data_IF_049252582466
#
_entry.id   IF_049252582466
#
_cell.length_a   1.000
_cell.length_b   1.000
_cell.length_c   1.000
_cell.angle_alpha   90.00
_cell.angle_beta   90.00
_cell.angle_gamma   90.00
#
_symmetry.space_group_name_H-M   'P 1'
#
loop_
_entity.id
_entity.type
_entity.pdbx_description
1 polymer ?
#
# COMPACT_ATOMS: atom_id res chain seq x y z
N UNK A 1 -8.20 10.47 -10.36
CA UNK A 1 -6.48 8.95 -9.85
C UNK A 1 -6.78 7.64 -10.01
N UNK A 2 -6.56 6.94 -10.23
CA UNK A 2 -6.77 5.43 -10.23
C UNK A 2 -5.71 5.08 -10.16
N UNK A 3 -5.78 3.56 -9.02
CA UNK A 3 -4.63 3.13 -8.25
C UNK A 3 -4.87 1.55 -8.14
N UNK A 4 -3.96 0.56 -7.78
CA UNK A 4 -4.75 -0.79 -7.59
C UNK A 4 -3.49 -0.91 -6.73
N UNK A 5 -3.99 -1.78 -5.40
CA UNK A 5 -3.06 -1.95 -4.16
C UNK A 5 -2.11 -2.86 -4.83
N UNK A 6 -1.90 -3.88 -5.92
CA UNK A 6 -1.08 -4.84 -6.28
C UNK A 6 -0.13 -4.44 -7.16
N UNK A 7 -0.21 -3.50 -7.69
CA UNK A 7 0.50 -2.63 -8.43
C UNK A 7 1.40 -1.92 -8.07
N UNK A 8 2.65 -2.13 -8.05
CA UNK A 8 4.20 -1.78 -8.07
C UNK A 8 4.52 -1.16 -8.15
N UNK A 9 3.98 -0.31 -9.31
CA UNK A 9 4.95 0.95 -10.45
C UNK A 9 4.04 2.42 -10.13
N UNK A 10 3.05 2.57 -9.89
CA UNK A 10 1.85 3.25 -10.57
C UNK A 10 0.82 4.22 -9.03
N UNK A 11 0.92 3.17 -7.99
CA UNK A 11 0.35 3.50 -6.80
C UNK A 11 0.56 4.53 -5.78
N UNK A 12 2.37 4.60 -5.89
CA UNK A 12 2.71 5.19 -5.03
C UNK A 12 2.56 6.88 -5.50
N UNK A 13 2.94 7.29 -7.22
CA UNK A 13 2.56 8.19 -7.87
C UNK A 13 1.43 8.73 -7.50
N UNK A 14 0.32 8.12 -7.75
CA UNK A 14 -1.27 8.01 -7.29
C UNK A 14 -1.05 9.11 -6.01
N UNK A 15 -1.17 8.67 -4.92
CA UNK A 15 -0.85 9.21 -3.72
C UNK A 15 -0.02 10.40 -3.34
N UNK A 16 1.16 10.46 -4.23
CA UNK A 16 2.07 11.45 -4.19
C UNK A 16 0.87 12.84 -5.00
N UNK A 17 0.68 12.32 -6.35
CA UNK A 17 -0.25 13.23 -7.09
C UNK A 17 -1.41 13.97 -6.02
N UNK A 18 -2.16 12.86 -5.22
CA UNK A 18 -3.50 13.33 -4.65
C UNK A 18 -2.95 14.35 -3.52
N UNK A 19 -1.79 14.58 -3.10
CA UNK A 19 -1.40 15.00 -2.33
C UNK A 19 -0.65 16.26 -2.45
N UNK A 20 -0.36 16.48 -3.59
CA UNK A 20 0.58 17.58 -4.17
C UNK A 20 -0.26 18.47 -5.23
N UNK A 21 -1.44 18.19 -5.89
CA UNK A 21 -2.21 18.77 -6.58
C UNK A 21 -3.08 20.09 -5.70
N UNK A 22 -3.19 21.18 -6.45
CA UNK A 22 -3.99 22.16 -5.78
C UNK A 22 -5.02 21.62 -6.43
N UNK A 23 -5.76 21.25 -7.64
CA UNK A 23 -6.74 21.05 -7.94
C UNK A 23 -7.65 20.38 -7.29
N UNK A 24 -8.83 20.63 -7.34
CA UNK A 24 -10.18 19.36 -6.56
C UNK A 24 -9.54 17.71 -7.75
N UNK A 25 -9.12 16.67 -6.83
CA UNK A 25 -8.78 15.56 -6.94
C UNK A 25 -9.52 14.33 -6.10
N UNK A 26 -9.83 13.38 -6.94
CA UNK A 26 -10.36 11.85 -6.74
C UNK A 26 -9.47 10.83 -6.82
N UNK A 27 -9.36 9.85 -5.81
CA UNK A 27 -8.34 8.81 -5.84
C UNK A 27 -9.12 7.68 -5.62
N UNK A 28 -8.96 6.82 -6.11
CA UNK A 28 -9.95 5.14 -6.21
C UNK A 28 -8.45 4.36 -6.76
N UNK A 29 -8.68 3.23 -5.16
CA UNK A 29 -7.55 2.41 -5.22
C UNK A 29 -8.60 1.04 -4.97
N UNK A 30 -8.14 0.86 -6.16
CA UNK A 30 -9.15 -1.14 -6.15
C UNK A 30 -7.96 -2.36 -5.63
N UNK A 31 -8.58 -3.58 -5.38
CA UNK A 31 -7.81 -4.95 -5.08
C UNK A 31 -7.07 -5.49 -6.22
N UNK A 32 -6.58 -4.56 -7.57
CA UNK A 32 -6.27 -5.63 -8.43
C UNK A 32 -5.02 -5.21 -8.77
N UNK A 33 -3.96 -6.06 -9.50
CA UNK A 33 -2.70 -5.67 -10.18
C UNK A 33 -2.87 -4.70 -11.23
N UNK A 34 -1.76 -4.45 -11.90
CA UNK A 34 -1.54 -3.51 -13.20
C UNK A 34 -2.91 -3.37 -14.46
N UNK A 35 -2.91 -2.45 -14.42
CA UNK A 35 -4.10 -2.41 -14.97
C UNK A 35 -5.13 -3.28 -14.89
N UNK A 36 -5.17 -3.46 -13.90
CA UNK A 36 -6.14 -4.71 -13.77
C UNK A 36 -7.17 -4.48 -13.19
N UNK A 37 -8.22 -3.51 -13.74
CA UNK A 37 -9.77 -2.92 -13.31
C UNK A 37 -10.56 -3.86 -14.29
N UNK A 38 -10.57 -4.68 -15.41
CA UNK A 38 -11.45 -5.74 -15.55
C UNK A 38 -11.40 -6.66 -14.69
N UNK A 39 -10.50 -7.07 -13.99
CA UNK A 39 -10.67 -7.96 -12.92
C UNK A 39 -11.39 -7.78 -11.80
N UNK A 40 -10.89 -6.25 -11.29
CA UNK A 40 -11.60 -5.79 -9.94
C UNK A 40 -13.32 -5.44 -9.96
N UNK A 41 -13.71 -5.18 -11.75
CA UNK A 41 -15.17 -5.64 -12.22
C UNK A 41 -15.70 -6.51 -11.60
N UNK A 42 -14.86 -7.72 -12.13
CA UNK A 42 -15.63 -8.68 -12.32
C UNK A 42 -15.88 -9.38 -10.36
N UNK A 43 -14.90 -9.10 -9.53
CA UNK A 43 -14.66 -10.07 -8.87
C UNK A 43 -15.44 -9.20 -7.51
N UNK A 44 -15.52 -7.44 -7.53
CA UNK A 44 -16.49 -6.33 -7.05
C UNK A 44 -17.79 -5.79 -7.31
N UNK A 45 -17.68 -5.90 -8.53
CA UNK A 45 -18.70 -5.31 -9.19
C UNK A 45 -18.31 -3.81 -9.47
N UNK A 46 -17.49 -3.30 -9.00
CA UNK A 46 -16.97 -1.87 -9.02
C UNK A 46 -16.63 -1.31 -10.19
N UNK A 47 -17.00 -0.71 -11.15
CA UNK A 47 -17.00 -0.57 -12.28
C UNK A 47 -16.09 1.44 -12.37
N UNK A 48 -14.68 1.11 -12.79
CA UNK A 48 -14.19 2.30 -12.95
C UNK A 48 -14.36 3.56 -14.27
N UNK A 49 -14.84 2.96 -14.48
CA UNK A 49 -15.06 3.82 -15.61
C UNK A 49 -16.53 4.29 -15.75
N UNK A 50 -17.57 3.57 -14.76
CA UNK A 50 -18.85 4.49 -14.31
C UNK A 50 -17.92 5.96 -13.69
N UNK A 51 -17.17 5.75 -12.83
CA UNK A 51 -16.77 6.62 -12.09
C UNK A 51 -15.89 8.14 -12.55
N UNK A 52 -14.94 7.30 -13.63
CA UNK A 52 -14.03 8.68 -14.84
C UNK A 52 -15.45 8.94 -15.48
N UNK A 53 -16.37 8.84 -16.08
CA UNK A 53 -17.36 9.30 -16.68
C UNK A 53 -18.37 10.10 -16.08
N UNK A 54 -18.26 9.67 -14.53
CA UNK A 54 -19.38 10.93 -13.57
C UNK A 54 -18.12 11.92 -13.17
N UNK A 55 -16.95 11.55 -13.01
CA UNK A 55 -16.24 12.21 -12.93
C UNK A 55 -15.37 13.97 -14.10
N UNK A 56 -15.74 13.22 -15.27
CA UNK A 56 -15.74 13.82 -16.56
C UNK A 56 -16.85 14.90 -16.95
N UNK A 57 -18.28 14.21 -17.04
CA UNK A 57 -19.36 14.65 -16.97
C UNK A 57 -19.54 16.07 -15.82
N UNK A 58 -19.61 16.21 -14.66
CA UNK A 58 -19.11 17.05 -13.73
C UNK A 58 -18.02 18.46 -14.38
N UNK A 59 -16.75 17.97 -14.62
CA UNK A 59 -15.88 18.59 -15.11
C UNK A 59 -15.81 19.16 -16.37
N UNK A 60 -16.39 18.60 -17.07
CA UNK A 60 -16.31 18.99 -18.77
C UNK A 60 -17.72 19.51 -19.47
N UNK A 61 -18.91 18.96 -18.74
CA UNK A 61 -20.03 18.78 -19.36
C UNK A 61 -20.73 20.00 -18.08
N UNK A 62 -20.49 20.10 -17.09
CA UNK A 62 -21.09 20.57 -15.97
C UNK A 62 -22.40 20.31 -15.42
N UNK A 63 -22.45 18.57 -15.67
CA UNK A 63 -23.65 18.00 -14.83
C UNK A 63 -23.13 18.19 -13.21
N UNK A 64 -24.10 17.95 -12.35
CA UNK A 64 -23.96 18.13 -11.30
C UNK A 64 -24.75 17.04 -10.66
N UNK A 65 -23.64 16.16 -10.62
CA UNK A 65 -23.96 14.48 -10.34
C UNK A 65 -23.74 14.05 -8.89
N UNK A 66 -23.37 15.14 -8.05
CA UNK A 66 -22.62 15.02 -6.66
C UNK A 66 -21.50 13.89 -6.62
N UNK A 67 -20.56 14.21 -7.29
CA UNK A 67 -19.44 13.27 -7.65
C UNK A 67 -18.57 13.92 -6.32
N UNK A 68 -18.23 15.38 -6.66
CA UNK A 68 -17.73 16.56 -5.92
C UNK A 68 -17.89 16.99 -4.20
N UNK A 69 -19.14 16.23 -4.02
CA UNK A 69 -19.51 15.95 -2.68
C UNK A 69 -19.03 14.87 -1.95
N UNK A 70 -18.85 14.18 -2.44
CA UNK A 70 -18.23 12.68 -2.22
C UNK A 70 -17.07 12.59 -1.66
N UNK A 71 -16.64 11.81 -0.63
CA UNK A 71 -15.10 11.89 0.04
C UNK A 71 -13.82 11.78 -1.43
N UNK A 72 -12.80 12.71 -0.96
CA UNK A 72 -11.79 12.22 -1.87
C UNK A 72 -11.11 11.15 -2.08
N UNK A 73 -10.87 10.06 -1.18
CA UNK A 73 -10.52 8.87 -1.41
C UNK A 73 -11.38 7.56 -1.33
N UNK A 74 -11.23 6.77 -2.37
CA UNK A 74 -12.09 5.58 -2.42
C UNK A 74 -11.15 4.48 -2.68
N UNK A 75 -11.23 3.93 -1.20
CA UNK A 75 -10.76 2.26 -1.70
C UNK A 75 -10.51 1.34 -1.09
N UNK A 76 -10.34 0.08 -1.66
CA UNK A 76 -10.69 -1.43 -1.16
C UNK A 76 -9.70 -1.83 -0.31
N UNK A 77 -9.99 -2.58 0.94
CA UNK A 77 -9.67 -3.22 2.19
C UNK A 77 -9.18 -4.64 2.36
N UNK A 78 -8.50 -5.47 2.38
CA UNK A 78 -8.49 -6.96 1.93
C UNK A 78 -8.93 -7.46 3.20
N UNK A 79 -9.67 -8.58 3.04
CA UNK A 79 -10.04 -9.47 4.19
C UNK A 79 -11.04 -8.67 5.19
N UNK A 80 -11.27 -7.43 4.64
CA UNK A 80 -12.49 -7.14 5.57
C UNK A 80 -13.52 -7.57 5.48
N UNK A 81 -14.64 -7.32 6.63
CA UNK A 81 -15.61 -8.10 6.78
C UNK A 81 -16.65 -7.92 5.02
N UNK A 82 -17.42 -8.53 4.83
CA UNK A 82 -18.16 -8.66 3.33
C UNK A 82 -18.90 -7.72 3.66
N UNK A 83 -18.99 -6.88 2.44
CA UNK A 83 -19.64 -5.73 2.23
C UNK A 83 -19.41 -4.35 2.99
N UNK A 84 -18.22 -4.50 3.44
CA UNK A 84 -17.22 -3.75 3.87
C UNK A 84 -15.88 -3.29 3.63
N UNK A 85 -15.77 -3.80 2.33
CA UNK A 85 -14.00 -3.84 1.62
C UNK A 85 -13.84 -2.31 1.00
N UNK A 86 -14.83 -1.99 0.80
CA UNK A 86 -14.78 -0.57 -0.29
C UNK A 86 -15.27 0.22 0.85
N UNK A 87 -14.25 1.17 0.97
CA UNK A 87 -13.76 2.57 2.16
C UNK A 87 -13.70 3.99 1.45
N UNK A 88 -14.35 4.94 2.36
CA UNK A 88 -14.01 6.13 1.53
C UNK A 88 -13.28 6.95 2.52
N UNK A 89 -12.50 8.13 2.46
CA UNK A 89 -12.20 9.50 3.49
C UNK A 89 -11.78 10.58 2.72
N UNK A 90 -11.70 11.54 3.48
CA UNK A 90 -11.77 12.91 3.03
C UNK A 90 -9.91 13.30 2.46
N UNK A 91 -9.25 12.43 3.04
CA UNK A 91 -7.92 12.15 2.92
C UNK A 91 -7.40 11.30 3.02
N UNK A 92 -5.82 11.68 2.34
CA UNK A 92 -5.19 11.01 2.52
C UNK A 92 -3.44 11.15 3.36
N UNK A 93 -2.45 11.44 4.19
CA UNK A 93 -3.11 9.91 5.11
C UNK A 93 -4.55 9.97 5.68
N UNK A 94 -5.07 8.39 6.28
CA UNK A 94 -6.18 8.38 6.92
C UNK A 94 -6.31 9.33 8.22
N UNK A 95 -6.96 10.32 8.28
CA UNK A 95 -7.32 10.66 9.81
C UNK A 95 -7.43 10.07 10.90
N UNK A 96 -6.46 10.37 12.18
CA UNK A 96 -6.95 9.09 13.21
C UNK A 96 -5.74 8.15 12.96
N UNK A 97 -5.10 8.00 11.88
CA UNK A 97 -3.72 6.88 11.82
C UNK A 97 -3.03 6.73 13.20
N UNK A 98 -2.51 5.42 13.66
CA UNK A 98 -1.63 5.54 14.77
C UNK A 98 -0.83 4.54 13.86
N UNK A 99 0.75 5.05 13.82
CA UNK A 99 1.95 4.78 13.85
C UNK A 99 2.24 3.90 14.49
N UNK A 100 2.74 2.35 14.45
CA UNK A 100 3.16 1.51 15.11
C UNK A 100 4.50 1.67 14.95
N UNK A 101 5.78 1.49 15.71
CA UNK A 101 6.92 1.46 15.53
C UNK A 101 7.47 0.03 15.88
N UNK A 102 7.36 -0.98 14.92
CA UNK A 102 8.50 -2.59 14.71
C UNK A 102 9.79 -2.81 15.01
N UNK A 103 10.66 -3.11 15.66
CA UNK A 103 11.93 -3.54 15.42
C UNK A 103 12.25 -4.58 15.11
N UNK A 104 12.91 -4.92 14.08
CA UNK A 104 13.68 -5.80 13.53
C UNK A 104 14.73 -6.24 14.39
N UNK A 105 14.32 -7.72 14.24
CA UNK A 105 15.69 -8.84 15.36
C UNK A 105 15.63 -10.27 15.04
N UNK A 106 16.15 -10.97 14.61
CA UNK A 106 16.57 -12.50 14.86
C UNK A 106 14.86 -13.24 14.21
N UNK A 107 14.55 -12.87 13.13
CA UNK A 107 13.23 -13.44 13.03
C UNK A 107 12.60 -12.75 13.05
N UNK A 108 12.29 -12.03 14.20
CA UNK A 108 11.19 -10.86 14.88
C UNK A 108 10.78 -9.91 14.69
N UNK A 109 9.61 -9.12 14.51
CA UNK A 109 9.00 -8.09 14.79
C UNK A 109 8.80 -7.75 15.62
N UNK A 110 8.81 -6.56 16.59
CA UNK A 110 8.54 -6.12 18.00
C UNK A 110 8.02 -5.20 18.45
N UNK A 111 7.27 -4.44 19.00
CA UNK A 111 7.10 -2.91 19.71
C UNK A 111 7.90 -2.44 20.62
N UNK A 112 9.07 -3.58 21.23
CA UNK A 112 9.74 -3.58 22.21
C UNK A 112 10.98 -2.85 21.55
N UNK A 113 11.97 -2.15 21.66
CA UNK A 113 13.43 -2.11 20.94
C UNK A 113 14.26 -3.32 21.91
N UNK A 114 15.30 -3.87 20.93
CA UNK A 114 15.73 -4.72 21.62
C UNK A 114 16.63 -4.30 22.61
N UNK A 115 16.64 -5.20 23.95
CA UNK A 115 17.89 -4.82 25.51
C UNK A 115 19.43 -4.06 24.69
N UNK A 116 19.57 -4.92 23.05
CA UNK A 116 21.21 -5.13 23.02
C UNK A 116 21.35 -4.18 22.23
N UNK A 117 22.22 -3.01 21.84
CA UNK A 117 22.49 -2.60 21.31
C UNK A 117 23.58 -2.76 19.96
N UNK A 118 23.43 -2.50 18.64
CA UNK A 118 24.16 -3.63 17.28
C UNK A 118 24.24 -5.08 17.64
N UNK A 119 22.67 -5.29 17.59
CA UNK A 119 22.67 -6.91 17.37
C UNK A 119 22.29 -6.51 15.62
N UNK A 120 22.95 -7.39 14.44
CA UNK A 120 23.26 -7.72 13.02
C UNK A 120 22.12 -8.85 12.99
N UNK A 121 21.60 -9.02 12.08
CA UNK A 121 21.15 -10.14 11.33
C UNK A 121 21.53 -10.82 9.99
N UNK A 122 21.98 -11.74 9.24
CA UNK A 122 23.06 -11.70 8.39
C UNK A 122 22.21 -12.86 7.49
N UNK A 123 22.42 -12.09 5.90
CA UNK A 123 21.93 -12.94 5.22
C UNK A 123 23.04 -13.37 3.74
N UNK A 124 23.17 -14.25 3.37
CA UNK A 124 24.05 -14.70 2.18
C UNK A 124 23.39 -14.43 1.21
N UNK A 125 23.63 -13.83 0.49
CA UNK A 125 23.01 -13.46 -1.49
C UNK A 125 23.83 -13.74 -2.19
N UNK A 126 23.34 -15.57 -2.68
CA UNK A 126 24.00 -15.58 -4.01
C UNK A 126 23.43 -14.78 -5.44
N UNK A 127 24.50 -14.32 -5.75
CA UNK A 127 23.80 -13.32 -7.65
C UNK A 127 22.95 -14.05 -8.73
N UNK A 128 21.90 -14.86 -8.18
CA UNK A 128 20.92 -15.51 -9.29
C UNK A 128 19.40 -14.99 -8.51
N UNK A 129 19.40 -14.12 -9.96
CA UNK A 129 18.23 -13.23 -9.73
C UNK A 129 17.23 -13.66 -10.00
N UNK A 130 16.27 -14.51 -9.83
CA UNK A 130 15.14 -14.65 -10.25
C UNK A 130 13.92 -14.51 -9.50
N UNK A 131 12.62 -13.85 -9.42
CA UNK A 131 11.48 -13.20 -9.29
C UNK A 131 11.07 -14.54 -7.83
N UNK A 132 11.36 -15.78 -8.32
CA UNK A 132 11.30 -16.87 -7.52
C UNK A 132 12.15 -17.10 -6.16
N UNK A 133 13.19 -16.46 -6.50
CA UNK A 133 14.44 -16.42 -5.14
C UNK A 133 14.58 -15.51 -4.11
N UNK A 134 14.00 -14.25 -4.63
CA UNK A 134 13.96 -13.40 -3.80
C UNK A 134 13.56 -12.97 -2.57
N UNK A 135 12.29 -13.92 -2.65
CA UNK A 135 11.89 -13.82 -1.19
C UNK A 135 12.56 -15.73 -0.42
N UNK A 136 12.76 -16.31 -0.91
CA UNK A 136 13.26 -17.81 -0.39
C UNK A 136 15.21 -17.72 0.02
N UNK A 137 15.45 -16.09 -0.01
CA UNK A 137 16.69 -15.63 0.27
C UNK A 137 16.91 -14.56 1.52
N UNK A 138 16.25 -13.75 1.60
CA UNK A 138 15.93 -12.59 2.15
C UNK A 138 15.40 -12.94 3.99
N UNK A 139 15.73 -11.88 4.19
CA UNK A 139 15.55 -11.77 5.97
C UNK A 139 14.10 -11.60 6.29
N UNK A 140 13.46 -12.51 6.94
CA UNK A 140 12.20 -13.01 7.35
C UNK A 140 12.10 -11.81 8.71
N UNK A 141 10.92 -11.31 9.02
CA UNK A 141 10.63 -11.19 10.19
C UNK A 141 8.96 -10.66 10.49
N UNK A 142 9.21 -11.41 11.14
CA UNK A 142 7.30 -11.77 11.48
C UNK A 142 6.80 -11.30 12.93
N UNK A 143 5.66 -11.01 13.60
CA UNK A 143 5.43 -11.00 15.11
C UNK A 143 4.77 -12.48 15.34
N UNK A 144 4.80 -12.16 16.54
CA UNK A 144 3.39 -13.91 17.30
C UNK A 144 2.09 -13.67 16.32
N UNK A 145 1.72 -14.64 15.93
CA UNK A 145 0.13 -14.94 15.69
C UNK A 145 -0.29 -13.64 16.33
N UNK A 146 -1.16 -12.67 15.78
CA UNK A 146 -1.89 -11.85 16.23
C UNK A 146 -3.50 -12.41 16.67
N UNK A 147 -3.79 -11.69 18.12
CA UNK A 147 -4.73 -12.54 18.91
C UNK A 147 -6.21 -11.49 18.69
N UNK A 148 -6.09 -10.57 17.83
CA UNK A 148 -7.04 -10.42 17.19
C UNK A 148 -7.35 -9.17 15.72
N UNK A 149 -7.87 -9.10 15.04
CA UNK A 149 -7.78 -8.58 13.83
C UNK A 149 -6.91 -7.06 13.84
N UNK A 150 -6.22 -6.71 12.87
CA UNK A 150 -5.63 -5.62 12.96
C UNK A 150 -5.65 -4.99 11.85
N UNK A 151 -6.06 -3.93 11.73
CA UNK A 151 -6.38 -3.37 9.86
C UNK A 151 -4.86 -2.57 9.84
N UNK A 152 -4.32 -2.70 8.91
CA UNK A 152 -3.02 -2.19 8.44
C UNK A 152 -3.25 -1.39 7.35
N UNK A 153 -3.18 0.39 7.27
CA UNK A 153 -3.55 1.21 6.26
C UNK A 153 -3.16 2.11 6.29
N UNK A 154 -2.79 2.41 4.96
CA UNK A 154 -1.32 3.92 5.20
C UNK A 154 0.11 3.25 4.20
N UNK A 155 1.06 3.88 4.38
CA UNK A 155 2.33 4.55 4.20
C UNK A 155 2.74 3.65 5.01
N UNK A 156 3.74 2.63 4.70
CA UNK A 156 4.59 1.87 5.89
C UNK A 156 5.87 2.50 5.35
N UNK A 157 7.14 2.47 6.60
CA UNK A 157 8.24 2.94 6.18
C UNK A 157 9.32 2.40 7.14
N UNK A 158 10.60 1.73 6.24
CA UNK A 158 11.36 0.99 7.27
C UNK A 158 12.61 1.72 6.91
N UNK A 159 13.10 1.54 8.14
CA UNK A 159 14.73 2.67 8.37
C UNK A 159 15.54 1.46 8.28
N UNK A 160 16.20 0.74 7.61
CA UNK A 160 17.56 0.18 7.90
C UNK A 160 18.79 0.68 7.69
N UNK A 161 20.37 0.22 8.61
CA UNK A 161 21.58 0.21 8.61
C UNK A 161 21.98 -0.96 7.99
N UNK A 162 21.93 -0.86 6.61
CA UNK A 162 22.94 -1.68 5.90
C UNK A 162 24.37 -1.97 5.43
N UNK A 163 24.91 -3.03 5.90
CA UNK A 163 26.18 -3.35 5.29
C UNK A 163 26.11 -4.15 4.25
N UNK A 164 27.23 -4.13 3.09
CA UNK A 164 27.53 -5.62 2.69
C UNK A 164 28.96 -5.39 2.27
N UNK A 165 29.55 -6.75 1.53
CA UNK A 165 30.89 -7.43 1.51
C UNK A 165 30.88 -7.08 -0.04
N UNK A 166 29.72 -7.05 -1.10
CA UNK A 166 29.80 -6.40 -2.52
C UNK A 166 29.72 -5.07 -2.37
N UNK A 167 30.50 -4.81 -3.71
CA UNK A 167 30.76 -3.14 -3.71
C UNK A 167 29.26 -2.43 -4.08
N UNK A 168 28.28 -3.06 -4.59
CA UNK A 168 27.15 -2.50 -5.09
C UNK A 168 25.92 -3.65 -4.84
N UNK A 169 24.81 -3.45 -4.54
CA UNK A 169 23.30 -3.79 -4.59
C UNK A 169 22.15 -3.52 -3.94
N UNK A 170 21.14 -3.80 -4.66
CA UNK A 170 19.68 -3.30 -4.04
C UNK A 170 19.07 -4.26 -2.71
N UNK A 171 18.62 -3.36 -1.73
CA UNK A 171 17.84 -3.51 -0.99
C UNK A 171 16.45 -3.64 -1.07
N UNK A 172 15.56 -4.48 -1.03
CA UNK A 172 14.42 -4.54 -1.16
C UNK A 172 13.56 -5.16 0.10
N UNK A 173 12.51 -4.08 0.28
CA UNK A 173 11.87 -4.77 1.74
C UNK A 173 10.32 -4.80 0.97
N UNK A 174 9.74 -6.01 1.24
CA UNK A 174 8.09 -6.46 0.82
C UNK A 174 7.45 -6.41 2.14
N UNK A 175 6.21 -5.97 2.53
CA UNK A 175 5.54 -6.15 3.73
C UNK A 175 3.93 -6.71 3.52
#
# INVERSE_FOLDING_TARGET
LAANWDEGATKHGAFFTLNNVTNPAKLIVGPGGHCGWTDVQSRTGFDITVEEHRFFDYWLKGIDNGIMEEDSVYYYTYNAPAGSEWRSAKQWPLPGEKRVKFYLGKGSLSTTAPAEKGQKDEAAVAYDVTPANLTARGLVYATAPLTADVQVTGHPAINLWVSSTAADGDFIATI
#
